data_IF_938473796547
#
_entry.id   IF_938473796547
#
_cell.length_a   1.000
_cell.length_b   1.000
_cell.length_c   1.000
_cell.angle_alpha   90.00
_cell.angle_beta   90.00
_cell.angle_gamma   90.00
#
_symmetry.space_group_name_H-M   'P 1'
#
loop_
_entity.id
_entity.type
_entity.pdbx_description
1 polymer ?
#
# COMPACT_ATOMS: atom_id res chain seq x y z
N UNK A 1 13.90 -3.21 19.67
CA UNK A 1 13.27 -1.76 19.41
C UNK A 1 12.65 -1.77 18.11
N UNK A 2 11.35 -1.79 18.18
CA UNK A 2 10.49 -1.22 16.99
C UNK A 2 10.53 0.03 16.76
N UNK A 3 11.28 0.31 15.72
CA UNK A 3 11.61 1.54 14.94
C UNK A 3 10.23 2.26 14.73
N UNK A 4 9.57 3.02 14.96
CA UNK A 4 8.07 3.13 14.34
C UNK A 4 8.80 3.47 13.10
N UNK A 5 7.26 2.72 12.33
CA UNK A 5 7.33 3.27 10.67
C UNK A 5 7.32 4.42 10.12
N UNK A 6 6.37 5.47 11.38
CA UNK A 6 6.15 6.56 10.63
C UNK A 6 7.77 7.07 11.09
N UNK A 7 8.84 7.24 11.82
CA UNK A 7 9.75 7.76 11.65
C UNK A 7 10.50 7.26 10.84
N UNK A 8 10.72 6.20 10.45
CA UNK A 8 11.30 6.06 8.92
C UNK A 8 10.83 6.63 7.86
N UNK A 9 9.70 6.51 7.49
CA UNK A 9 8.71 7.60 6.95
C UNK A 9 9.32 9.23 6.56
N UNK A 10 9.45 9.64 8.06
CA UNK A 10 9.94 10.96 7.84
C UNK A 10 11.28 10.72 7.53
N UNK A 11 12.16 9.83 7.91
CA UNK A 11 13.56 10.16 7.65
C UNK A 11 13.77 9.91 5.85
N UNK A 12 12.73 9.28 5.42
CA UNK A 12 12.93 9.07 4.15
C UNK A 12 12.35 10.60 3.14
N UNK A 13 11.00 10.81 3.57
CA UNK A 13 10.86 12.46 3.00
C UNK A 13 11.94 13.35 3.52
N UNK A 14 12.70 13.28 4.81
CA UNK A 14 13.44 14.63 4.81
C UNK A 14 14.96 14.11 4.34
N UNK A 15 15.09 12.71 3.94
CA UNK A 15 16.50 12.41 2.86
C UNK A 15 15.95 12.95 1.67
N UNK A 16 15.12 12.67 1.01
CA UNK A 16 14.17 13.05 -0.06
C UNK A 16 14.42 13.99 -0.83
N UNK A 17 14.39 15.24 0.39
CA UNK A 17 14.35 16.55 -0.24
C UNK A 17 13.14 16.85 -0.98
N UNK A 18 12.16 16.42 -0.50
CA UNK A 18 10.59 17.16 -0.87
C UNK A 18 10.06 16.78 -2.81
N UNK A 19 11.08 16.39 -3.73
CA UNK A 19 11.40 16.51 -4.91
C UNK A 19 10.90 15.14 -5.38
N UNK A 20 11.41 14.07 -4.95
CA UNK A 20 10.99 12.95 -5.54
C UNK A 20 9.78 12.01 -4.65
N UNK A 21 9.33 11.42 -5.46
CA UNK A 21 8.03 10.16 -5.24
C UNK A 21 8.13 9.53 -4.30
N UNK A 22 7.86 8.85 -2.79
CA UNK A 22 8.13 7.98 -1.83
C UNK A 22 7.14 6.83 -1.97
N UNK A 23 7.49 5.66 -2.62
CA UNK A 23 6.12 4.60 -2.44
C UNK A 23 6.49 3.73 -1.25
N UNK A 24 5.98 3.85 -0.26
CA UNK A 24 5.80 2.64 0.93
C UNK A 24 4.71 1.83 1.03
N UNK A 25 5.18 0.27 0.99
CA UNK A 25 4.57 -1.15 0.53
C UNK A 25 4.66 -1.49 1.60
N UNK A 26 3.52 -1.81 2.44
CA UNK A 26 2.91 -2.19 3.70
C UNK A 26 2.34 -3.79 3.25
N UNK A 27 3.30 -4.91 3.22
CA UNK A 27 3.28 -6.20 3.56
C UNK A 27 2.92 -6.28 4.52
N UNK A 28 1.69 -6.89 4.93
CA UNK A 28 0.93 -7.40 6.25
C UNK A 28 1.15 -8.45 5.63
N UNK A 29 2.22 -9.63 6.49
CA UNK A 29 2.42 -10.97 6.55
C UNK A 29 1.45 -11.61 7.32
N UNK A 30 0.23 -12.13 6.52
CA UNK A 30 -1.07 -12.70 6.96
C UNK A 30 -0.70 -13.92 6.81
N UNK A 31 -0.79 -14.68 8.21
CA UNK A 31 -0.89 -15.93 8.50
C UNK A 31 -2.37 -16.42 7.70
N UNK A 32 -2.34 -16.34 6.66
CA UNK A 32 -3.32 -16.88 5.83
C UNK A 32 -3.19 -16.98 4.38
N UNK A 33 -4.07 -17.43 3.31
CA UNK A 33 -3.77 -17.76 2.39
C UNK A 33 -3.85 -15.95 1.70
N UNK A 34 -3.18 -16.13 0.58
CA UNK A 34 -3.25 -14.85 -0.05
C UNK A 34 -4.39 -14.14 -1.29
N UNK A 35 -5.39 -15.38 -0.91
CA UNK A 35 -6.82 -15.51 -1.66
C UNK A 35 -7.63 -14.63 -0.84
N UNK A 36 -7.19 -14.25 0.21
CA UNK A 36 -8.36 -13.41 0.93
C UNK A 36 -8.00 -12.01 0.89
N UNK A 37 -7.15 -11.69 0.29
CA UNK A 37 -7.21 -9.86 0.06
C UNK A 37 -7.91 -9.46 -1.07
N UNK A 38 -9.04 -8.54 -0.71
CA UNK A 38 -9.60 -7.85 -1.44
C UNK A 38 -9.66 -6.76 -2.32
N UNK A 39 -8.58 -5.69 -1.55
CA UNK A 39 -8.33 -4.59 -1.63
C UNK A 39 -7.25 -4.21 -1.28
N UNK A 40 -6.57 -3.11 -2.58
CA UNK A 40 -5.15 -2.57 -1.80
C UNK A 40 -5.78 -1.18 -1.72
N UNK A 41 -5.27 -0.55 -0.59
CA UNK A 41 -5.32 1.03 0.02
C UNK A 41 -3.98 1.87 -0.61
N UNK A 42 -4.25 3.00 -0.93
CA UNK A 42 -3.06 3.94 -1.38
C UNK A 42 -3.69 5.35 -0.69
N UNK A 43 -2.98 5.36 0.10
CA UNK A 43 -3.09 6.98 1.04
C UNK A 43 -4.52 6.73 1.71
N UNK A 44 -4.64 5.62 1.76
CA UNK A 44 -6.40 5.47 2.75
C UNK A 44 -7.70 5.43 1.67
N UNK A 45 -7.38 5.29 0.23
CA UNK A 45 -7.83 5.68 -0.51
C UNK A 45 -8.27 3.90 -1.23
N UNK A 46 -9.15 3.60 -1.16
CA UNK A 46 -9.63 1.69 -1.66
C UNK A 46 -9.71 1.96 -2.55
N UNK A 47 -8.89 0.67 -3.09
CA UNK A 47 -9.18 0.04 -4.99
C UNK A 47 -9.35 -1.68 -4.34
N UNK A 48 -10.40 -2.21 -5.59
CA UNK A 48 -10.96 -2.82 -5.35
C UNK A 48 -10.05 -4.25 -5.97
N UNK A 49 -10.48 -5.55 -5.89
CA UNK A 49 -9.47 -6.01 -6.82
C UNK A 49 -10.80 -6.49 -8.00
N UNK A 50 -10.43 -6.96 -9.52
CA UNK A 50 -11.92 -6.84 -10.59
C UNK A 50 -11.46 -8.30 -9.80
N UNK A 51 -13.16 -9.06 -10.49
CA UNK A 51 -13.08 -10.23 -10.27
C UNK A 51 -11.93 -11.68 -11.11
N UNK A 52 -11.38 -12.34 -10.48
CA UNK A 52 -10.07 -12.69 -11.17
C UNK A 52 -8.85 -12.34 -10.40
N UNK A 53 -8.47 -10.80 -10.01
CA UNK A 53 -7.30 -10.25 -10.23
C UNK A 53 -7.14 -10.88 -9.13
N UNK A 54 -5.36 -10.92 -9.05
CA UNK A 54 -5.06 -10.93 -7.99
C UNK A 54 -4.89 -9.32 -6.66
N UNK A 55 -4.83 -9.24 -5.57
CA UNK A 55 -3.97 -8.27 -5.00
C UNK A 55 -2.83 -7.66 -5.20
N UNK A 56 -1.96 -8.70 -5.43
CA UNK A 56 -0.29 -8.59 -5.97
C UNK A 56 -0.53 -7.21 -7.28
N UNK A 57 -1.52 -8.54 -8.22
CA UNK A 57 -1.75 -7.30 -9.68
C UNK A 57 -2.18 -5.92 -9.78
N UNK A 58 -3.12 -6.01 -8.71
CA UNK A 58 -4.04 -4.68 -8.27
C UNK A 58 -2.55 -3.87 -7.82
N UNK A 59 -1.92 -4.22 -6.80
CA UNK A 59 -0.75 -3.14 -6.24
C UNK A 59 0.38 -2.88 -7.01
N UNK A 60 0.67 -3.60 -8.27
CA UNK A 60 1.39 -3.64 -8.94
C UNK A 60 1.18 -2.53 -10.11
N UNK A 61 0.10 -2.70 -10.60
CA UNK A 61 -0.65 -1.25 -11.08
C UNK A 61 -0.62 -0.26 -10.53
N UNK A 62 -1.22 -0.19 -9.19
CA UNK A 62 -1.09 1.20 -8.86
C UNK A 62 0.43 2.06 -8.44
N UNK A 63 0.91 1.19 -8.34
CA UNK A 63 2.29 1.62 -8.11
C UNK A 63 2.95 1.98 -9.55
N UNK A 64 2.76 1.42 -10.58
CA UNK A 64 2.92 1.83 -11.79
C UNK A 64 2.47 2.89 -12.19
N UNK A 65 0.78 3.30 -11.81
CA UNK A 65 0.19 4.56 -11.73
C UNK A 65 0.55 5.67 -11.00
N UNK A 66 1.16 5.65 -10.06
CA UNK A 66 2.16 6.60 -8.64
C UNK A 66 3.67 6.99 -9.72
N UNK A 67 3.91 6.14 -10.27
CA UNK A 67 5.42 6.50 -11.02
C UNK A 67 5.31 7.20 -12.18
N UNK A 68 4.02 7.18 -12.98
CA UNK A 68 4.36 7.58 -14.01
C UNK A 68 3.33 8.92 -14.13
N UNK A 69 2.65 9.40 -12.43
CA UNK A 69 2.16 10.38 -12.24
C UNK A 69 3.40 11.70 -11.94
N UNK A 70 4.38 10.84 -12.24
CA UNK A 70 5.89 12.01 -11.26
C UNK A 70 5.74 12.85 -10.57
N UNK A 71 3.94 13.11 -9.73
CA UNK A 71 3.79 13.83 -8.81
C UNK A 71 4.73 13.39 -7.34
N UNK A 72 5.24 14.59 -6.91
CA UNK A 72 6.39 14.81 -5.25
C UNK A 72 5.18 13.98 -4.61
N UNK A 73 5.85 13.31 -3.80
CA UNK A 73 5.05 12.92 -2.29
C UNK A 73 4.86 11.34 -1.92
N UNK A 74 4.46 11.43 -0.43
CA UNK A 74 4.61 9.69 -0.10
C UNK A 74 3.12 8.95 -0.56
N UNK A 75 3.54 8.06 -0.69
CA UNK A 75 2.54 7.23 -1.11
C UNK A 75 2.64 5.58 -1.11
N UNK A 76 1.71 5.54 0.37
CA UNK A 76 1.42 4.64 1.05
C UNK A 76 0.55 3.83 0.84
N UNK A 77 0.86 2.52 0.06
CA UNK A 77 0.43 1.17 -0.81
C UNK A 77 0.34 0.13 0.21
N UNK A 78 -0.96 -0.18 0.68
CA UNK A 78 -0.92 -1.35 1.55
C UNK A 78 -2.13 -2.99 1.21
N UNK A 79 -2.26 -3.74 1.00
CA UNK A 79 -3.35 -4.94 0.91
C UNK A 79 -4.01 -5.47 2.40
N UNK A 80 -5.15 -4.88 1.66
CA UNK A 80 -6.23 -5.01 2.67
C UNK A 80 -7.37 -6.65 2.64
N UNK A 81 -6.94 -7.41 4.03
CA UNK A 81 -8.16 -8.75 3.58
C UNK A 81 -9.52 -8.16 3.61
N UNK A 82 -10.22 -8.75 3.49
CA UNK A 82 -11.60 -8.98 3.95
C UNK A 82 -11.49 -9.71 5.03
N UNK A 83 -11.31 -9.12 6.07
CA UNK A 83 -11.53 -9.20 7.38
C UNK A 83 -13.37 -9.17 7.29
N UNK A 84 -13.81 -10.80 6.98
CA UNK A 84 -15.48 -10.78 7.74
C UNK A 84 -15.60 -9.65 8.85
N UNK A 85 -16.30 -9.03 8.81
CA UNK A 85 -16.97 -7.79 9.66
C UNK A 85 -18.26 -8.54 10.12
N UNK A 86 -18.50 -10.01 10.24
CA UNK A 86 -19.25 -10.36 11.30
C UNK A 86 -19.16 -9.46 12.47
N UNK A 87 -19.58 -8.35 12.34
CA UNK A 87 -20.34 -7.51 13.90
C UNK A 87 -22.28 -8.64 13.07
N UNK A 88 -22.45 -9.57 13.98
CA UNK A 88 -23.61 -9.93 14.74
C UNK A 88 -23.56 -10.76 15.96
#
# INVERSE_FOLDING_TARGET
MATNIRSRIKQLEERSGSAKQLIVILNRFAVGNSADVAAVLVNDTRHECRAGEAAEQLQERLIADIERQQCPGLFVVRQVCEEREKQL
#
